data_IF_314640797123
#
_entry.id   IF_314640797123
#
_cell.length_a   1.000
_cell.length_b   1.000
_cell.length_c   1.000
_cell.angle_alpha   90.00
_cell.angle_beta   90.00
_cell.angle_gamma   90.00
#
_symmetry.space_group_name_H-M   'P 1'
#
loop_
_entity.id
_entity.type
_entity.pdbx_description
1 polymer ?
#
# COMPACT_ATOMS: atom_id res chain seq x y z
N UNK A 1 -7.17 1.71 3.82
CA UNK A 1 -8.57 1.21 3.71
C UNK A 1 -8.90 2.53 4.00
N UNK A 2 -10.42 2.76 3.93
CA UNK A 2 -11.08 4.16 3.86
C UNK A 2 -12.05 3.52 5.12
N UNK A 3 -12.23 3.82 6.49
CA UNK A 3 -13.15 3.62 7.70
C UNK A 3 -13.93 4.87 7.30
N UNK A 4 -15.26 4.59 7.29
CA UNK A 4 -16.39 5.38 6.99
C UNK A 4 -17.61 4.86 8.11
N UNK A 5 -18.01 6.17 8.83
CA UNK A 5 -18.69 6.68 9.87
C UNK A 5 -20.20 6.17 9.58
N UNK A 6 -20.36 4.75 10.60
CA UNK A 6 -21.58 4.11 10.69
C UNK A 6 -22.01 2.95 9.66
N UNK A 7 -20.39 2.33 9.72
CA UNK A 7 -20.21 1.34 9.16
C UNK A 7 -19.74 0.72 10.28
N UNK A 8 -20.36 -1.22 10.28
CA UNK A 8 -19.64 -1.96 11.27
C UNK A 8 -18.50 -1.80 11.68
N UNK A 9 -17.48 -1.75 10.14
CA UNK A 9 -16.09 -1.66 10.44
C UNK A 9 -15.50 -0.40 11.40
N UNK A 10 -16.27 0.62 11.65
CA UNK A 10 -15.96 1.74 12.13
C UNK A 10 -16.49 1.82 13.29
N UNK A 11 -17.14 0.62 13.87
CA UNK A 11 -17.98 0.39 15.54
C UNK A 11 -16.36 -0.18 15.96
N UNK A 12 -15.51 -1.47 14.82
CA UNK A 12 -15.05 -1.83 15.37
C UNK A 12 -13.74 -1.32 15.54
N UNK A 13 -13.37 -0.70 14.53
CA UNK A 13 -12.41 0.50 15.26
C UNK A 13 -12.24 1.17 16.46
N UNK A 14 -13.63 1.91 16.54
CA UNK A 14 -13.88 2.40 17.62
C UNK A 14 -13.57 1.77 18.81
N UNK A 15 -14.11 0.12 19.08
CA UNK A 15 -13.87 -0.67 19.88
C UNK A 15 -12.69 -1.13 20.09
N UNK A 16 -11.50 -0.69 18.88
CA UNK A 16 -10.16 -1.17 19.53
C UNK A 16 -9.82 -2.17 18.91
N UNK A 17 -10.76 -3.59 18.31
CA UNK A 17 -10.74 -4.53 18.26
C UNK A 17 -10.62 -4.87 16.33
N UNK A 18 -10.70 -3.39 15.61
CA UNK A 18 -9.95 -3.47 14.65
C UNK A 18 -9.02 -2.66 14.59
N UNK A 19 -7.56 -2.33 13.87
CA UNK A 19 -6.37 -1.42 13.61
C UNK A 19 -6.50 -1.80 12.24
N UNK A 20 -6.06 -0.80 11.70
CA UNK A 20 -5.57 -0.09 10.50
C UNK A 20 -3.90 -0.74 10.21
N UNK A 21 -3.18 -1.09 10.08
CA UNK A 21 -1.35 -1.60 9.53
C UNK A 21 -1.51 -0.07 9.28
N UNK A 22 0.11 0.25 9.71
CA UNK A 22 0.67 1.23 9.51
C UNK A 22 0.74 1.51 8.16
N UNK A 23 1.34 2.93 7.54
CA UNK A 23 1.53 3.01 5.97
C UNK A 23 2.70 1.99 6.12
N UNK A 24 3.77 1.51 6.45
CA UNK A 24 5.13 0.78 6.17
C UNK A 24 4.52 -0.74 6.28
N UNK A 25 3.95 -1.16 7.29
CA UNK A 25 2.89 -2.15 6.85
C UNK A 25 2.16 -2.38 5.83
N UNK A 26 1.12 -1.56 5.00
CA UNK A 26 0.70 -1.50 4.17
C UNK A 26 2.16 -1.65 2.60
N UNK A 27 2.72 -0.93 2.85
CA UNK A 27 3.83 -1.14 1.81
C UNK A 27 4.19 -2.15 1.94
N UNK A 28 4.81 -3.34 2.99
CA UNK A 28 5.26 -4.22 2.83
C UNK A 28 4.55 -5.37 2.45
N UNK A 29 3.29 -5.17 2.75
CA UNK A 29 2.27 -6.32 2.31
C UNK A 29 2.46 -6.30 0.69
N UNK A 30 2.27 -4.81 0.14
CA UNK A 30 2.36 -4.84 -1.33
C UNK A 30 3.47 -5.26 -1.80
N UNK A 31 4.98 -5.25 -1.51
CA UNK A 31 5.88 -5.97 -1.80
C UNK A 31 5.47 -7.35 -1.68
N UNK A 32 5.06 -7.85 -1.14
CA UNK A 32 4.80 -9.30 -0.97
C UNK A 32 4.05 -9.71 -2.00
N UNK A 33 2.88 -8.44 -2.02
CA UNK A 33 1.84 -9.61 -3.30
C UNK A 33 2.48 -9.03 -4.48
N UNK A 34 3.11 -8.17 -4.86
CA UNK A 34 3.73 -8.25 -6.24
C UNK A 34 4.90 -9.09 -6.58
N UNK A 35 6.07 -9.43 -5.54
CA UNK A 35 6.78 -10.18 -5.58
C UNK A 35 6.61 -11.71 -5.76
N UNK A 36 5.27 -12.34 -5.36
CA UNK A 36 4.28 -13.55 -5.54
C UNK A 36 3.06 -13.46 -7.23
N UNK A 37 3.34 -12.28 -7.25
CA UNK A 37 2.27 -12.07 -8.71
C UNK A 37 2.97 -11.97 -10.15
N UNK A 38 2.49 -13.48 -10.24
CA UNK A 38 3.30 -13.79 -12.09
C UNK A 38 1.86 -13.22 -12.81
N UNK A 39 2.61 -12.81 -13.67
CA UNK A 39 1.87 -12.17 -15.19
C UNK A 39 3.10 -11.89 -16.41
N UNK A 40 2.31 -12.46 -17.63
CA UNK A 40 2.96 -12.65 -18.37
C UNK A 40 3.34 -11.51 -19.57
N UNK A 41 2.12 -10.71 -18.95
CA UNK A 41 1.84 -9.36 -19.82
C UNK A 41 1.05 -8.50 -19.25
N UNK A 42 1.25 -7.64 -18.61
CA UNK A 42 0.07 -6.65 -18.11
C UNK A 42 0.13 -5.20 -17.11
N UNK A 43 -0.68 -4.50 -16.80
CA UNK A 43 0.05 -3.23 -15.87
C UNK A 43 -0.64 -3.77 -14.29
N UNK A 44 0.42 -4.25 -13.48
CA UNK A 44 -0.47 -3.74 -11.91
C UNK A 44 0.04 -2.19 -11.24
N UNK A 45 -0.86 -2.09 -10.94
CA UNK A 45 -1.74 -1.27 -9.99
C UNK A 45 -2.37 -1.35 -8.78
N UNK A 46 -1.72 -0.51 -7.94
CA UNK A 46 -1.94 -0.67 -6.26
C UNK A 46 -2.86 0.61 -5.97
N UNK A 47 -3.98 0.84 -6.01
CA UNK A 47 -4.61 2.21 -5.67
C UNK A 47 -4.76 2.21 -4.08
N UNK A 48 -4.59 1.15 -3.31
CA UNK A 48 -4.29 1.46 -1.53
C UNK A 48 -3.68 1.71 -0.92
N UNK A 49 -2.10 1.70 -1.91
CA UNK A 49 -0.77 2.12 -1.40
C UNK A 49 -0.34 3.17 -2.34
N UNK A 50 -0.86 3.51 -3.19
CA UNK A 50 -0.33 4.65 -4.14
C UNK A 50 -0.68 5.53 -3.68
N UNK A 51 -1.22 5.67 -2.44
CA UNK A 51 -1.43 7.19 -1.80
C UNK A 51 -0.20 7.30 -0.89
N UNK A 52 0.93 6.33 -0.70
CA UNK A 52 2.15 6.73 -0.07
C UNK A 52 3.03 6.40 -0.75
N UNK A 53 2.97 5.98 -2.27
CA UNK A 53 3.94 5.94 -3.61
C UNK A 53 3.30 5.41 -4.45
N UNK A 54 2.80 5.86 -5.61
CA UNK A 54 2.23 5.74 -6.77
C UNK A 54 3.47 4.75 -7.32
N UNK A 55 2.90 3.19 -6.80
CA UNK A 55 3.06 2.24 -7.73
C UNK A 55 2.21 1.81 -8.99
N UNK A 56 2.78 1.80 -9.95
CA UNK A 56 2.47 1.20 -11.54
C UNK A 56 3.34 0.46 -11.97
N UNK A 57 3.41 -0.99 -11.95
CA UNK A 57 4.51 -1.91 -12.76
C UNK A 57 4.02 -2.70 -13.83
N UNK A 58 5.03 -2.62 -15.07
CA UNK A 58 4.51 -3.32 -16.02
C UNK A 58 5.64 -4.70 -15.84
N UNK A 59 4.43 -5.88 -16.02
CA UNK A 59 5.04 -6.98 -16.07
C UNK A 59 5.16 -7.45 -17.15
N UNK A 60 5.98 -8.36 -17.09
CA UNK A 60 6.97 -9.16 -15.60
C UNK A 60 8.83 -8.08 -15.39
N UNK A 61 8.84 -7.26 -16.44
CA UNK A 61 9.63 -6.61 -16.74
C UNK A 61 9.91 -5.43 -15.73
N UNK A 62 9.05 -5.06 -15.00
CA UNK A 62 9.48 -4.10 -13.67
C UNK A 62 9.02 -4.28 -12.40
N UNK A 63 9.05 -5.77 -12.47
CA UNK A 63 8.19 -6.29 -10.57
C UNK A 63 9.86 -6.37 -9.71
N UNK A 64 11.08 -6.98 -10.29
CA UNK A 64 11.63 -7.21 -9.62
C UNK A 64 12.19 -5.70 -9.11
N UNK A 65 12.74 -4.75 -9.91
CA UNK A 65 12.85 -3.22 -9.56
C UNK A 65 11.84 -2.53 -8.41
N UNK A 66 10.71 -2.86 -8.70
CA UNK A 66 9.36 -2.24 -8.04
C UNK A 66 9.64 -2.76 -6.72
N UNK A 67 9.68 -4.25 -6.35
CA UNK A 67 9.55 -4.86 -5.18
C UNK A 67 10.88 -4.41 -4.14
N UNK A 68 12.29 -4.31 -5.14
CA UNK A 68 13.36 -3.78 -4.05
C UNK A 68 12.99 -2.14 -3.91
N UNK A 69 12.20 -1.35 -4.44
CA UNK A 69 12.23 0.10 -4.57
C UNK A 69 11.30 0.32 -3.20
N UNK A 70 10.33 -0.92 -3.04
CA UNK A 70 8.86 -0.86 -1.84
C UNK A 70 9.67 -1.52 -0.86
N UNK A 71 10.74 -2.18 -0.91
CA UNK A 71 11.27 -2.87 0.24
C UNK A 71 12.00 -1.79 1.22
N UNK A 72 13.29 -1.31 0.36
CA UNK A 72 14.06 -0.33 0.55
C UNK A 72 13.38 0.80 1.26
N UNK A 73 12.40 1.77 0.99
CA UNK A 73 11.24 2.27 1.20
C UNK A 73 11.05 2.37 2.52
N UNK A 74 10.92 1.14 2.72
CA UNK A 74 10.10 0.58 4.12
C UNK A 74 11.52 0.39 5.20
N UNK A 75 12.59 0.35 4.43
CA UNK A 75 13.83 -0.06 5.44
C UNK A 75 14.22 1.38 5.74
N UNK A 76 14.00 2.55 4.98
CA UNK A 76 14.53 3.18 5.42
C UNK A 76 13.89 4.18 6.28
N UNK A 77 12.45 3.84 6.31
CA UNK A 77 11.46 4.30 7.24
C UNK A 77 11.64 6.25 6.83
N UNK A 78 11.21 6.37 6.25
CA UNK A 78 11.16 7.92 5.93
C UNK A 78 10.12 8.39 5.43
N UNK A 79 9.05 9.05 6.66
CA UNK A 79 7.85 9.38 6.61
C UNK A 79 7.50 10.98 6.15
N UNK A 80 8.99 11.77 5.68
CA UNK A 80 8.67 12.76 5.14
C UNK A 80 8.16 13.03 3.25
N UNK A 81 8.07 11.66 2.97
CA UNK A 81 7.98 11.26 1.72
C UNK A 81 6.50 10.56 1.40
N UNK A 82 5.64 10.13 3.04
CA UNK A 82 4.36 9.97 2.75
C UNK A 82 3.32 10.95 2.39
N UNK A 83 2.22 10.65 1.45
CA UNK A 83 1.54 11.93 1.70
C UNK A 83 0.57 12.13 2.24
N UNK A 84 -0.19 13.20 3.36
CA UNK A 84 -0.81 13.11 4.76
C UNK A 84 -2.12 12.64 3.99
N UNK A 85 -2.78 11.69 5.51
CA UNK A 85 -3.97 11.24 5.45
C UNK A 85 -5.23 11.96 4.60
N UNK A 86 -5.05 13.43 4.89
CA UNK A 86 -6.47 14.22 4.55
C UNK A 86 -6.55 14.71 3.22
N UNK A 87 -4.97 14.82 2.19
CA UNK A 87 -5.06 14.58 0.84
C UNK A 87 -5.14 13.56 0.07
N UNK A 88 -5.85 12.24 0.73
CA UNK A 88 -5.99 10.67 -0.23
C UNK A 88 -7.36 11.09 -1.42
N UNK A 89 -6.93 11.35 -2.32
CA UNK A 89 -8.33 11.47 -3.83
C UNK A 89 -8.23 9.91 -3.67
N UNK A 90 -9.39 9.66 -3.89
CA UNK A 90 -9.89 8.24 -4.63
C UNK A 90 -9.33 7.96 -6.21
#
# INVERSE_FOLDING_TARGET
>A
VMIVKGTPLYDLQQQGTFNLPSPFEILSELAEMLSHTEMTRGLFFANHASNYLPVRVRMPAERDEAVEMIRKFVSEGDVSSLKPEGIRRL
#
